data_IF_018285104110
#
_entry.id   IF_018285104110
#
_cell.length_a   1.000
_cell.length_b   1.000
_cell.length_c   1.000
_cell.angle_alpha   90.00
_cell.angle_beta   90.00
_cell.angle_gamma   90.00
#
_symmetry.space_group_name_H-M   'P 1'
#
loop_
_entity.id
_entity.type
_entity.pdbx_description
1 polymer ?
#
# COMPACT_ATOMS: atom_id res chain seq x y z
N UNK A 1 -11.09 32.22 -3.33
CA UNK A 1 -12.46 31.44 -2.91
C UNK A 1 -12.41 30.62 -4.44
N UNK A 2 -11.75 29.22 -4.35
CA UNK A 2 -11.51 28.79 -5.48
C UNK A 2 -11.91 27.40 -5.53
N UNK A 3 -12.22 26.75 -3.97
CA UNK A 3 -12.50 25.47 -4.12
C UNK A 3 -13.86 24.86 -4.73
N UNK A 4 -13.88 23.91 -5.36
CA UNK A 4 -14.96 23.82 -5.79
C UNK A 4 -14.81 22.13 -5.30
N UNK A 5 -15.53 21.69 -4.29
CA UNK A 5 -16.03 20.22 -4.36
C UNK A 5 -16.17 19.37 -5.42
N UNK A 6 -15.03 18.30 -5.58
CA UNK A 6 -14.96 17.35 -6.49
C UNK A 6 -15.33 16.22 -5.75
N UNK A 7 -15.70 15.30 -6.30
CA UNK A 7 -16.09 13.82 -5.75
C UNK A 7 -14.51 13.06 -6.64
N UNK A 8 -13.17 13.23 -5.89
CA UNK A 8 -12.54 12.25 -6.55
C UNK A 8 -12.66 11.01 -6.19
N UNK A 9 -12.47 9.77 -6.79
CA UNK A 9 -12.22 8.89 -7.31
C UNK A 9 -11.20 7.87 -5.78
N UNK A 10 -12.15 7.89 -4.99
CA UNK A 10 -11.14 7.14 -3.92
C UNK A 10 -11.10 5.27 -3.86
N UNK A 11 -10.25 4.98 -4.12
CA UNK A 11 -9.66 3.94 -4.61
C UNK A 11 -8.94 3.07 -3.59
N UNK A 12 -9.05 1.67 -3.53
CA UNK A 12 -7.94 0.76 -2.77
C UNK A 12 -7.02 -0.34 -3.77
N UNK A 13 -5.96 -0.39 -3.80
CA UNK A 13 -5.20 -1.03 -5.26
C UNK A 13 -4.35 -2.09 -3.76
N UNK A 14 -4.70 -3.10 -4.41
CA UNK A 14 -3.44 -4.10 -4.02
C UNK A 14 -2.85 -4.11 -4.99
N UNK A 15 -1.22 -4.22 -4.26
CA UNK A 15 -0.06 -5.00 -4.69
C UNK A 15 0.45 -6.08 -4.15
N UNK A 16 0.54 -6.96 -5.32
CA UNK A 16 0.75 -8.52 -4.62
C UNK A 16 2.32 -8.86 -4.48
N UNK A 17 2.23 -9.54 -3.05
CA UNK A 17 3.68 -9.66 -2.75
C UNK A 17 4.49 -10.66 -2.90
N UNK A 18 5.87 -10.87 -3.53
CA UNK A 18 6.32 -11.58 -4.15
C UNK A 18 7.11 -12.61 -3.22
N UNK A 19 6.99 -12.63 -2.20
CA UNK A 19 7.66 -13.83 -1.02
C UNK A 19 6.48 -14.66 -0.36
N UNK A 20 4.62 -14.06 -0.77
CA UNK A 20 3.92 -14.87 0.14
C UNK A 20 2.79 -14.29 -0.90
N UNK A 21 1.45 -15.09 -0.33
CA UNK A 21 0.39 -15.14 -0.80
C UNK A 21 -0.37 -13.85 0.05
N UNK A 22 0.15 -12.65 0.03
CA UNK A 22 -0.42 -11.69 0.69
C UNK A 22 -0.61 -10.50 -0.22
N UNK A 23 -1.05 -8.99 0.04
CA UNK A 23 -1.53 -7.62 -0.98
C UNK A 23 -0.69 -6.69 0.26
N UNK A 24 0.57 -5.89 -0.49
CA UNK A 24 0.10 -4.54 0.21
C UNK A 24 -1.28 -3.81 -0.27
N UNK A 25 -1.80 -3.16 0.75
CA UNK A 25 -3.51 -2.40 0.54
C UNK A 25 -2.69 -0.72 0.59
N UNK A 26 -2.44 -0.17 -0.41
CA UNK A 26 -2.82 1.08 -0.83
C UNK A 26 -3.96 1.80 -1.02
N UNK A 27 -4.10 2.97 -0.72
CA UNK A 27 -5.20 3.90 -0.87
C UNK A 27 -4.65 5.50 -1.88
N UNK A 28 -5.76 5.63 -2.87
CA UNK A 28 -5.49 6.73 -3.56
C UNK A 28 -6.63 7.61 -4.66
N UNK A 29 -6.69 8.71 -4.12
CA UNK A 29 -7.67 9.72 -5.11
C UNK A 29 -7.48 9.59 -6.19
N UNK A 30 -5.92 9.38 -6.69
CA UNK A 30 -5.47 9.72 -8.09
C UNK A 30 -4.97 8.12 -8.49
N UNK A 31 -6.32 7.86 -9.10
CA UNK A 31 -6.03 6.30 -9.85
C UNK A 31 -5.12 6.14 -10.82
N UNK A 32 -5.19 7.05 -11.83
CA UNK A 32 -4.18 7.58 -13.17
C UNK A 32 -3.11 7.28 -13.06
N UNK A 33 -2.72 7.56 -11.70
CA UNK A 33 -0.82 7.74 -11.15
C UNK A 33 -0.70 6.65 -10.92
N UNK A 34 -1.74 5.15 -10.79
CA UNK A 34 -1.11 3.99 -10.68
C UNK A 34 -0.37 3.41 -11.90
N UNK A 35 0.12 3.50 -12.79
CA UNK A 35 0.12 3.27 -14.23
C UNK A 35 1.73 4.15 -14.04
N UNK A 36 2.44 4.79 -13.23
CA UNK A 36 3.53 5.44 -12.99
C UNK A 36 4.17 5.01 -11.52
N UNK A 37 3.31 3.80 -10.81
CA UNK A 37 3.64 3.19 -9.44
C UNK A 37 5.51 2.32 -9.28
N UNK A 38 6.40 2.94 -8.65
CA UNK A 38 7.72 2.66 -8.53
C UNK A 38 7.88 1.97 -7.27
N UNK A 39 7.44 2.03 -6.68
CA UNK A 39 7.50 1.87 -4.85
C UNK A 39 6.22 1.88 -4.00
N UNK A 40 6.34 1.35 -2.72
CA UNK A 40 5.40 1.54 -1.69
C UNK A 40 5.83 2.00 -0.52
N UNK A 41 5.50 3.15 -0.15
CA UNK A 41 6.27 3.73 0.95
C UNK A 41 5.26 3.52 2.60
N UNK A 42 5.86 3.11 3.68
CA UNK A 42 5.54 3.09 4.75
C UNK A 42 6.20 3.68 6.03
N UNK A 43 5.97 4.02 7.15
CA UNK A 43 6.06 4.50 8.20
C UNK A 43 7.37 3.53 9.19
N UNK A 44 8.34 3.80 9.15
CA UNK A 44 9.07 2.25 9.82
C UNK A 44 8.38 2.28 11.53
N UNK A 45 8.13 2.81 12.08
CA UNK A 45 7.78 3.08 13.12
C UNK A 45 6.49 2.62 13.71
N UNK A 46 5.35 2.59 12.90
CA UNK A 46 4.23 2.46 12.93
C UNK A 46 4.01 1.17 12.94
N UNK A 47 2.58 0.40 13.72
CA UNK A 47 2.46 -0.84 14.11
C UNK A 47 1.39 -1.53 12.54
N UNK A 48 1.89 -3.00 11.74
CA UNK A 48 1.31 -3.10 10.91
C UNK A 48 0.89 -4.65 11.31
N UNK A 49 -0.11 -4.90 10.15
CA UNK A 49 -0.58 -6.22 10.39
C UNK A 49 -0.23 -6.96 8.91
N UNK A 50 -0.84 -8.39 9.25
CA UNK A 50 -1.37 -9.50 8.25
C UNK A 50 -2.43 -9.37 8.41
N UNK A 51 -3.35 -9.18 7.68
CA UNK A 51 -4.81 -9.20 8.17
C UNK A 51 -5.84 -10.41 7.21
N UNK A 52 -6.28 -11.11 7.67
CA UNK A 52 -6.96 -11.82 6.67
C UNK A 52 -8.25 -11.53 6.73
N UNK A 53 -9.36 -11.28 5.65
CA UNK A 53 -10.25 -10.85 5.07
C UNK A 53 -10.94 -11.71 4.31
N UNK A 54 -12.02 -12.30 4.31
CA UNK A 54 -12.63 -13.04 3.30
C UNK A 54 -11.51 -14.03 3.15
N UNK A 55 -11.05 -14.41 1.76
CA UNK A 55 -10.42 -15.27 0.89
C UNK A 55 -9.00 -14.87 0.63
N UNK A 56 -8.63 -13.27 1.35
CA UNK A 56 -7.46 -12.51 0.75
C UNK A 56 -6.87 -12.11 1.77
N UNK A 57 -5.56 -12.07 2.24
CA UNK A 57 -4.73 -11.46 2.93
C UNK A 57 -3.95 -10.23 2.49
N UNK A 58 -3.96 -9.11 3.68
CA UNK A 58 -3.52 -8.07 3.23
C UNK A 58 -3.02 -7.64 4.64
N UNK A 59 -1.45 -6.39 3.63
CA UNK A 59 -0.96 -5.75 4.51
C UNK A 59 -1.36 -4.71 4.94
N UNK A 60 -1.62 -3.83 6.01
CA UNK A 60 -1.78 -2.69 6.39
C UNK A 60 -1.37 -2.17 7.42
N UNK A 61 -1.65 -0.66 7.68
CA UNK A 61 -1.26 -0.17 8.90
C UNK A 61 -2.12 -0.73 10.07
N UNK A 62 -1.81 -1.28 11.46
CA UNK A 62 -2.97 -1.37 12.57
C UNK A 62 -4.30 -0.73 12.58
N UNK A 63 -3.78 0.64 12.54
CA UNK A 63 -4.94 1.56 12.92
C UNK A 63 -6.18 1.83 12.01
N UNK A 64 -5.47 1.45 10.75
CA UNK A 64 -6.54 1.25 9.43
C UNK A 64 -7.54 0.21 9.58
N UNK A 65 -7.14 -0.97 10.37
CA UNK A 65 -8.08 -2.19 9.65
C UNK A 65 -9.56 -1.75 9.78
N UNK A 66 -10.05 -1.54 10.84
CA UNK A 66 -11.28 -1.41 10.75
C UNK A 66 -12.56 -0.25 10.38
N UNK A 67 -11.15 0.79 10.04
CA UNK A 67 -12.03 1.98 8.86
C UNK A 67 -12.22 1.08 7.45
N UNK A 68 -10.92 0.34 7.32
CA UNK A 68 -10.79 -0.17 5.88
C UNK A 68 -11.47 -1.43 5.75
N UNK A 69 -11.72 -2.34 6.24
CA UNK A 69 -12.15 -3.81 6.21
C UNK A 69 -13.33 -3.83 7.02
N UNK A 70 -13.89 -3.13 8.02
CA UNK A 70 -15.01 -3.41 8.66
C UNK A 70 -14.91 -4.05 9.85
N UNK A 71 -16.02 -4.61 10.16
CA UNK A 71 -15.52 -6.03 11.47
C UNK A 71 -15.13 -7.57 11.22
N UNK A 72 -15.69 -7.35 10.07
CA UNK A 72 -14.73 -9.21 9.29
C UNK A 72 -13.36 -9.60 8.89
N UNK A 73 -12.68 -9.28 10.01
CA UNK A 73 -11.02 -9.47 9.67
C UNK A 73 -10.54 -10.34 11.30
N UNK A 74 -9.30 -11.06 10.42
CA UNK A 74 -8.35 -11.85 11.33
C UNK A 74 -7.24 -11.66 11.12
N UNK A 75 -6.69 -10.81 12.64
CA UNK A 75 -5.36 -10.54 12.25
C UNK A 75 -4.45 -11.68 12.77
N UNK A 76 -3.53 -12.03 11.79
CA UNK A 76 -2.56 -13.30 11.48
C UNK A 76 -1.02 -12.95 12.67
N UNK A 77 -0.97 -11.76 12.08
CA UNK A 77 0.77 -11.14 12.57
C UNK A 77 0.53 -9.38 12.75
N UNK A 78 1.04 -9.33 13.77
CA UNK A 78 1.24 -7.93 14.21
C UNK A 78 2.78 -7.43 14.40
N UNK A 79 3.00 -6.71 13.33
CA UNK A 79 5.18 -5.95 13.80
C UNK A 79 5.34 -4.85 12.98
N UNK A 80 6.08 -4.22 13.49
CA UNK A 80 7.10 -3.00 12.91
C UNK A 80 7.02 -2.81 11.56
N UNK A 81 6.83 -1.60 10.95
CA UNK A 81 6.68 -1.30 9.69
C UNK A 81 8.58 -1.60 8.80
N UNK A 82 8.95 -1.08 10.05
CA UNK A 82 10.88 -1.71 9.69
C UNK A 82 10.97 -2.62 9.04
N UNK A 83 10.67 -3.94 9.19
CA UNK A 83 10.03 -5.47 8.73
C UNK A 83 10.00 -5.56 7.26
N UNK A 84 9.09 -4.50 7.07
CA UNK A 84 8.57 -4.24 5.59
C UNK A 84 9.67 -3.95 4.60
N UNK A 85 10.57 -3.43 5.14
CA UNK A 85 11.65 -2.13 4.37
C UNK A 85 12.27 -3.32 3.39
N UNK A 86 12.59 -3.22 1.90
CA UNK A 86 13.07 -3.83 1.26
C UNK A 86 11.90 -5.40 0.64
N UNK A 87 10.84 -5.19 1.54
CA UNK A 87 10.24 -6.58 0.65
C UNK A 87 9.72 -5.63 -0.51
N UNK A 88 9.62 -7.03 -1.36
CA UNK A 88 8.83 -6.63 -2.99
C UNK A 88 7.39 -7.05 -3.44
N UNK A 89 7.26 -6.39 -4.17
CA UNK A 89 6.04 -6.54 -4.81
C UNK A 89 5.99 -6.81 -6.50
N UNK A 90 4.82 -7.25 -6.79
CA UNK A 90 4.18 -7.17 -8.35
C UNK A 90 4.07 -5.96 -8.69
N UNK A 91 3.88 -5.20 -9.38
CA UNK A 91 3.31 -4.29 -10.56
C UNK A 91 2.12 -4.32 -10.71
N UNK A 92 0.92 -3.40 -10.16
CA UNK A 92 -0.10 -3.80 -10.93
C UNK A 92 0.04 -3.57 -12.79
N UNK A 93 0.62 -3.31 -13.34
CA UNK A 93 1.05 -3.33 -14.76
C UNK A 93 2.35 -3.35 -15.40
N UNK A 94 2.38 -4.05 -16.25
CA UNK A 94 3.48 -4.82 -16.93
C UNK A 94 4.36 -3.92 -17.67
N UNK A 95 3.96 -3.21 -18.13
CA UNK A 95 4.59 -2.06 -19.24
C UNK A 95 6.21 -1.37 -18.87
N UNK A 96 5.94 -1.33 -17.13
CA UNK A 96 7.80 -0.84 -17.15
C UNK A 96 8.38 -1.94 -16.36
N UNK A 97 8.46 -3.08 -16.82
CA UNK A 97 9.39 -4.08 -16.80
C UNK A 97 10.33 -4.08 -18.02
N UNK A 98 10.06 -3.30 -19.29
CA UNK A 98 11.30 -2.93 -20.49
C UNK A 98 11.87 -2.24 -19.97
N UNK A 99 11.91 -1.13 -19.38
CA UNK A 99 12.60 0.03 -18.73
C UNK A 99 13.39 -0.11 -17.31
N UNK A 100 13.04 -0.87 -16.49
CA UNK A 100 13.53 -0.88 -15.24
C UNK A 100 13.44 -2.59 -14.96
N UNK A 101 14.61 -2.44 -14.07
CA UNK A 101 15.17 -3.87 -13.76
C UNK A 101 14.44 -3.76 -11.93
N UNK A 102 13.89 -4.82 -11.75
CA UNK A 102 13.08 -5.27 -10.51
C UNK A 102 14.01 -4.77 -9.23
N UNK A 103 15.24 -4.84 -9.48
CA UNK A 103 16.16 -4.61 -8.60
C UNK A 103 16.20 -3.38 -8.48
N UNK A 104 15.83 -2.72 -8.59
CA UNK A 104 15.83 -1.07 -8.70
C UNK A 104 14.37 -0.46 -8.55
N UNK A 105 13.22 -0.77 -8.34
CA UNK A 105 11.54 -0.64 -8.13
C UNK A 105 10.57 -1.47 -7.11
N UNK A 106 9.80 -1.43 -7.67
CA UNK A 106 8.66 -2.04 -6.52
C UNK A 106 9.15 -2.67 -5.33
N UNK A 107 9.64 -2.03 -4.80
CA UNK A 107 9.81 -2.15 -2.96
C UNK A 107 8.78 -1.54 -2.31
N UNK A 108 9.15 -1.88 -0.87
CA UNK A 108 8.58 -1.02 -0.08
C UNK A 108 9.89 -0.64 0.95
N UNK A 109 10.22 0.98 0.85
CA UNK A 109 10.52 2.20 1.28
C UNK A 109 10.14 2.70 2.35
N UNK A 110 11.33 3.62 3.56
CA UNK A 110 10.63 4.17 4.40
C UNK A 110 10.29 5.70 4.44
N UNK A 111 9.04 5.72 4.88
CA UNK A 111 8.56 7.53 4.79
C UNK A 111 7.79 7.87 6.44
N UNK A 112 8.58 8.52 7.00
CA UNK A 112 8.15 9.65 8.17
C UNK A 112 6.71 10.40 8.12
N UNK A 113 6.81 10.70 6.61
CA UNK A 113 5.60 11.84 6.59
C UNK A 113 3.93 10.61 6.20
N UNK A 114 4.21 9.38 6.41
CA UNK A 114 2.89 8.17 6.37
C UNK A 114 2.43 8.22 8.04
N UNK A 115 1.41 8.54 7.47
CA UNK A 115 0.38 8.20 8.97
C UNK A 115 -0.79 7.43 8.86
N UNK A 116 -1.82 6.98 9.86
CA UNK A 116 -2.92 6.52 9.85
C UNK A 116 -4.01 7.24 10.04
N UNK A 117 -3.98 8.28 9.81
CA UNK A 117 -5.27 9.39 9.56
C UNK A 117 -5.98 9.23 8.70
N UNK A 118 -5.62 8.73 7.59
CA UNK A 118 -6.56 8.16 6.45
C UNK A 118 -5.67 7.18 5.89
N UNK A 119 -7.13 6.50 4.44
CA UNK A 119 -6.14 5.51 3.68
C UNK A 119 -5.61 4.24 4.35
N UNK A 120 -4.60 3.58 4.50
CA UNK A 120 -4.21 2.05 4.74
C UNK A 120 -2.89 2.56 5.51
N UNK A 121 -2.26 3.28 5.70
CA UNK A 121 -1.43 3.27 5.82
C UNK A 121 -0.03 2.79 5.18
N UNK A 122 -0.07 2.56 3.98
CA UNK A 122 1.15 2.32 3.28
C UNK A 122 0.37 3.72 1.44
N UNK A 123 1.68 3.86 1.35
CA UNK A 123 1.59 4.90 -0.01
C UNK A 123 2.10 4.37 -1.23
N UNK A 124 1.12 4.15 -2.18
CA UNK A 124 2.10 4.05 -3.40
C UNK A 124 2.52 5.31 -3.72
N UNK A 125 3.91 4.94 -4.13
CA UNK A 125 4.67 6.31 -5.27
C UNK A 125 5.02 6.01 -6.41
N UNK A 126 4.84 7.28 -7.16
CA UNK A 126 4.90 7.32 -8.24
C UNK A 126 5.79 8.43 -8.47
N UNK A 127 7.39 8.60 -9.39
CA UNK A 127 7.98 9.33 -9.77
C UNK A 127 7.75 9.84 -10.72
N UNK A 128 7.52 11.36 -11.42
CA UNK A 128 7.20 11.81 -12.57
C UNK A 128 8.62 11.99 -12.79
#
# INVERSE_FOLDING_TARGET
LGYKETQDPSIYVKFKMDDEDAYFLAWTTTPWTIVSNMALAVNPNLDYVKVAHFDETFIMAKDCVEDVLGEEYIIEEEFKGSVLLGKTYQPVFDFAFEEFDKSQAWRVIPADYVTTDDGTGVVHTAPA
#
